data_IF_272774282336
#
_entry.id   IF_272774282336
#
_cell.length_a   1.000
_cell.length_b   1.000
_cell.length_c   1.000
_cell.angle_alpha   90.00
_cell.angle_beta   90.00
_cell.angle_gamma   90.00
#
_symmetry.space_group_name_H-M   'P 1'
#
loop_
_entity.id
_entity.type
_entity.pdbx_description
1 polymer ?
#
# COMPACT_ATOMS: atom_id res chain seq x y z
N UNK A 1 0.29 -12.15 -7.61
CA UNK A 1 -0.16 -10.73 -7.13
C UNK A 1 0.56 -10.37 -5.85
N UNK A 2 1.35 -9.38 -6.11
CA UNK A 2 1.89 -8.96 -4.21
C UNK A 2 1.04 -7.89 -3.83
N UNK A 3 0.95 -7.52 -2.87
CA UNK A 3 0.78 -6.31 -2.06
C UNK A 3 1.19 -5.00 -2.99
N UNK A 4 2.13 -5.28 -2.58
CA UNK A 4 3.57 -3.64 -3.05
C UNK A 4 3.63 -3.80 -4.63
N UNK A 5 3.19 -4.88 -5.57
CA UNK A 5 2.35 -4.79 -6.73
C UNK A 5 1.54 -4.04 -7.34
N UNK A 6 0.51 -4.57 -6.69
CA UNK A 6 -0.87 -3.79 -6.78
C UNK A 6 -0.98 -2.41 -6.79
N UNK A 7 -0.32 -2.00 -4.95
CA UNK A 7 -0.30 -0.52 -4.60
C UNK A 7 1.10 0.13 -5.69
N UNK A 8 1.60 -0.02 -6.40
CA UNK A 8 2.29 0.49 -7.62
C UNK A 8 1.87 0.50 -8.96
N UNK A 9 0.75 -0.92 -9.25
CA UNK A 9 0.25 -0.58 -10.67
C UNK A 9 -1.09 0.28 -10.36
N UNK A 10 -1.62 0.38 -9.56
CA UNK A 10 -2.77 1.30 -9.07
C UNK A 10 -2.15 3.01 -9.13
N UNK A 11 -1.11 3.17 -8.52
CA UNK A 11 -0.48 4.54 -8.08
C UNK A 11 -0.08 4.63 -9.86
N UNK A 12 0.54 4.14 -10.60
CA UNK A 12 1.07 4.55 -12.03
C UNK A 12 -0.37 4.76 -12.94
N UNK A 13 -1.51 3.69 -13.01
CA UNK A 13 -2.79 3.60 -13.32
C UNK A 13 -3.41 5.25 -13.06
N UNK A 14 -3.47 5.75 -11.97
CA UNK A 14 -4.07 6.90 -11.44
C UNK A 14 -3.10 8.25 -11.46
N UNK A 15 -1.52 7.96 -11.61
CA UNK A 15 -0.86 8.87 -11.93
C UNK A 15 -0.16 9.81 -10.62
N UNK A 16 -0.59 9.05 -9.31
CA UNK A 16 0.47 9.21 -8.49
C UNK A 16 1.45 9.19 -8.27
N UNK A 17 2.13 10.39 -7.82
CA UNK A 17 3.64 10.62 -6.96
C UNK A 17 3.32 9.82 -5.50
N UNK A 18 4.28 9.28 -5.01
CA UNK A 18 4.32 9.12 -3.39
C UNK A 18 4.11 9.95 -2.62
N UNK A 19 4.79 11.66 -3.25
CA UNK A 19 4.75 13.27 -2.01
C UNK A 19 2.84 13.06 -1.98
N UNK A 20 2.54 12.92 -3.12
CA UNK A 20 0.57 13.04 -3.22
C UNK A 20 0.00 12.13 -2.74
N UNK A 21 0.63 11.03 -2.62
CA UNK A 21 -0.34 9.64 -1.67
C UNK A 21 0.00 9.76 -0.41
N UNK A 22 1.12 10.22 0.49
CA UNK A 22 1.56 11.19 1.14
C UNK A 22 0.95 11.89 2.20
N UNK A 23 0.43 12.95 0.99
CA UNK A 23 -0.48 14.10 1.74
C UNK A 23 -1.50 13.82 1.78
N UNK A 24 -2.48 13.11 0.83
CA UNK A 24 -3.22 12.57 0.73
C UNK A 24 -3.99 11.47 1.69
N UNK A 25 -3.23 10.36 2.40
CA UNK A 25 -3.20 9.83 3.34
C UNK A 25 -3.11 10.71 4.48
N UNK A 26 -2.20 11.79 4.99
CA UNK A 26 -1.57 12.24 5.93
C UNK A 26 -0.78 11.82 7.44
N UNK A 27 -0.34 10.67 6.29
CA UNK A 27 1.16 9.57 6.91
C UNK A 27 2.53 9.92 7.15
N UNK A 28 3.58 9.39 7.62
CA UNK A 28 5.00 10.03 7.65
C UNK A 28 5.27 8.82 6.16
N UNK A 29 6.33 9.16 6.03
CA UNK A 29 7.16 8.79 4.83
C UNK A 29 7.42 6.99 4.90
N UNK A 30 7.70 6.75 6.39
CA UNK A 30 8.32 5.65 6.81
C UNK A 30 6.90 4.52 6.81
N UNK A 31 6.10 5.47 7.11
CA UNK A 31 4.29 4.48 7.53
C UNK A 31 4.20 4.32 5.32
N UNK A 32 4.42 5.35 4.46
CA UNK A 32 3.56 4.77 3.46
C UNK A 32 4.63 4.08 2.57
N UNK A 33 5.94 4.23 3.31
CA UNK A 33 7.14 3.74 2.57
C UNK A 33 6.59 1.77 2.53
N UNK A 34 6.54 1.42 3.80
CA UNK A 34 6.03 0.01 4.59
C UNK A 34 4.84 -0.53 3.94
N UNK A 35 3.95 -0.02 3.37
CA UNK A 35 3.34 -0.40 2.91
C UNK A 35 3.12 -0.52 0.86
N UNK A 36 4.00 0.33 1.04
CA UNK A 36 4.92 0.02 -1.05
C UNK A 36 5.28 -0.96 -1.49
N UNK A 37 6.20 -1.43 0.37
CA UNK A 37 7.02 -2.45 0.19
C UNK A 37 6.74 -3.73 0.21
N UNK A 38 5.01 -3.43 1.03
CA UNK A 38 4.13 -5.07 1.44
C UNK A 38 4.81 -5.16 3.11
N UNK A 39 5.64 -4.53 3.36
CA UNK A 39 5.56 -4.77 5.14
C UNK A 39 5.03 -4.49 5.99
N UNK A 40 4.24 -3.99 5.55
CA UNK A 40 2.58 -3.43 6.34
C UNK A 40 1.80 -3.89 5.52
N UNK A 41 0.41 -4.45 5.72
CA UNK A 41 -0.61 -4.78 5.44
C UNK A 41 -1.66 -4.83 5.91
N UNK A 42 -1.60 -4.46 6.94
CA UNK A 42 -3.01 -4.05 8.17
C UNK A 42 -2.47 -2.17 8.73
N UNK A 43 -3.53 -1.71 9.55
CA UNK A 43 -2.77 -0.48 10.52
C UNK A 43 -3.96 0.61 9.92
N UNK A 44 -3.96 1.36 10.59
CA UNK A 44 -5.19 2.82 10.54
C UNK A 44 -5.16 3.43 9.38
N UNK A 45 -4.49 3.59 8.25
CA UNK A 45 -4.48 3.83 6.61
C UNK A 45 -4.78 3.15 5.74
N UNK A 46 -4.71 1.76 5.90
CA UNK A 46 -5.30 0.65 5.39
C UNK A 46 -6.25 1.38 4.22
N UNK A 47 -7.52 1.31 5.16
CA UNK A 47 -8.80 1.49 4.22
C UNK A 47 -9.18 3.39 3.46
N UNK A 48 -7.91 3.69 3.76
CA UNK A 48 -7.58 5.51 3.42
C UNK A 48 -7.20 4.78 1.81
N UNK A 49 -5.94 4.20 2.40
CA UNK A 49 -4.78 4.17 0.86
C UNK A 49 -5.89 3.06 -0.41
N UNK A 50 -6.43 2.09 0.53
CA UNK A 50 -7.05 1.30 -0.78
C UNK A 50 -8.45 1.90 -1.10
N UNK A 51 -8.94 3.10 -0.54
CA UNK A 51 -9.97 4.00 -1.45
C UNK A 51 -9.40 4.63 -1.96
N UNK A 52 -8.57 5.90 -1.95
CA UNK A 52 -7.67 6.83 -3.34
C UNK A 52 -7.04 5.99 -4.16
N UNK A 53 -6.90 4.53 -3.98
CA UNK A 53 -6.52 3.87 -5.05
C UNK A 53 -7.61 3.15 -5.80
N UNK A 54 -8.45 2.97 -5.32
CA UNK A 54 -9.88 2.55 -5.64
C UNK A 54 -9.44 1.23 -6.22
N UNK A 55 -8.62 0.13 -4.67
CA UNK A 55 -8.90 -1.11 -4.68
C UNK A 55 -9.43 -1.59 -3.61
N UNK A 56 -10.35 -2.79 -4.05
CA UNK A 56 -11.51 -3.41 -2.96
C UNK A 56 -10.76 -4.22 -2.36
N UNK A 57 -11.54 -4.13 -1.07
CA UNK A 57 -11.01 -5.68 -0.20
C UNK A 57 -10.38 -6.86 -0.49
N UNK A 58 -11.45 -7.41 -1.37
CA UNK A 58 -11.28 -8.81 -2.14
C UNK A 58 -9.89 -8.45 -2.90
N UNK A 59 -9.72 -7.76 -3.69
CA UNK A 59 -8.09 -7.54 -4.44
C UNK A 59 -7.38 -7.63 -3.60
N UNK A 60 -7.80 -6.84 -2.35
CA UNK A 60 -6.29 -6.42 -1.16
C UNK A 60 -6.04 -8.21 -1.22
N UNK A 61 -6.89 -8.87 -0.72
CA UNK A 61 -6.98 -10.12 0.01
C UNK A 61 -6.54 -11.07 -0.88
N UNK A 62 -6.83 -11.05 -2.20
CA UNK A 62 -6.44 -11.85 -3.19
C UNK A 62 -4.59 -12.34 -3.20
N UNK A 63 -3.86 -10.69 -2.55
CA UNK A 63 -2.85 -10.84 -2.75
C UNK A 63 -1.78 -11.40 -2.11
N UNK A 64 -0.84 -11.70 -2.39
CA UNK A 64 -0.02 -12.19 -1.26
C UNK A 64 1.35 -11.14 -0.69
N UNK A 65 1.42 -11.28 0.90
CA UNK A 65 1.83 -10.12 1.17
C UNK A 65 3.71 -10.54 1.42
N UNK A 66 4.18 -9.86 1.18
CA UNK A 66 5.49 -9.60 1.44
C UNK A 66 6.32 -10.09 3.16
N UNK A 67 6.22 -11.65 3.11
CA UNK A 67 7.27 -11.87 4.62
C UNK A 67 7.81 -10.98 4.56
N UNK A 68 8.31 -10.60 5.73
CA UNK A 68 9.90 -10.28 6.50
C UNK A 68 10.22 -11.79 7.21
N UNK A 69 11.20 -12.21 6.53
CA UNK A 69 11.89 -12.98 7.29
C UNK A 69 12.04 -12.30 8.68
N UNK A 70 11.30 -12.90 9.31
CA UNK A 70 11.74 -13.00 11.41
C UNK A 70 13.28 -13.29 11.19
N UNK A 71 14.45 -12.61 10.81
CA UNK A 71 15.79 -12.42 11.22
C UNK A 71 15.96 -12.31 12.51
N UNK A 72 15.91 -13.45 13.15
CA UNK A 72 15.49 -14.43 14.78
C UNK A 72 17.15 -13.77 14.99
#
# INVERSE_FOLDING_TARGET
MTTSRLLHERMREKGYSKIRLQNELGCCEKTLRNYLNGTTTSGPYLMKLLAILNISVSEWNSCENIKQEEVL
#
